data_IF_866495293953
#
_entry.id   IF_866495293953
#
_cell.length_a   1.000
_cell.length_b   1.000
_cell.length_c   1.000
_cell.angle_alpha   90.00
_cell.angle_beta   90.00
_cell.angle_gamma   90.00
#
_symmetry.space_group_name_H-M   'P 1'
#
loop_
_entity.id
_entity.type
_entity.pdbx_description
1 polymer ?
#
# COMPACT_ATOMS: atom_id res chain seq x y z
N UNK A 1 -39.50 8.44 -50.05
CA UNK A 1 -40.21 7.72 -50.78
C UNK A 1 -40.32 6.34 -50.01
N UNK A 2 -41.01 6.07 -48.76
CA UNK A 2 -42.22 5.66 -48.62
C UNK A 2 -42.25 4.19 -48.96
N UNK A 3 -42.21 3.61 -47.52
CA UNK A 3 -43.10 2.81 -46.94
C UNK A 3 -43.52 1.14 -46.88
N UNK A 4 -43.46 0.22 -46.17
CA UNK A 4 -44.29 -0.03 -44.65
C UNK A 4 -43.13 -0.80 -43.96
N UNK A 5 -43.22 -0.72 -42.64
CA UNK A 5 -44.34 -0.95 -41.91
C UNK A 5 -44.82 -2.69 -41.82
N UNK A 6 -44.35 -3.26 -40.96
CA UNK A 6 -45.29 -4.11 -40.08
C UNK A 6 -44.71 -4.66 -39.22
N UNK A 7 -45.16 -4.96 -37.83
CA UNK A 7 -44.22 -5.34 -36.80
C UNK A 7 -45.65 -6.37 -35.73
N UNK A 8 -45.16 -7.24 -35.46
CA UNK A 8 -46.15 -7.87 -34.77
C UNK A 8 -45.86 -8.36 -33.30
N UNK A 9 -46.57 -7.94 -32.22
CA UNK A 9 -47.11 -7.86 -30.72
C UNK A 9 -46.33 -9.22 -29.98
N UNK A 10 -45.59 -9.37 -29.17
CA UNK A 10 -45.38 -10.39 -28.41
C UNK A 10 -45.79 -10.20 -26.65
N UNK A 11 -46.87 -10.31 -26.24
CA UNK A 11 -47.31 -10.95 -24.99
C UNK A 11 -46.53 -11.03 -23.97
N UNK A 12 -47.06 -10.18 -22.73
CA UNK A 12 -46.63 -10.34 -21.25
C UNK A 12 -46.82 -11.10 -20.72
N UNK A 13 -45.73 -11.57 -19.75
CA UNK A 13 -45.93 -13.05 -19.21
C UNK A 13 -45.27 -12.80 -17.97
N UNK A 14 -45.99 -11.91 -16.45
CA UNK A 14 -44.97 -12.34 -15.66
C UNK A 14 -45.26 -13.90 -14.87
N UNK A 15 -44.65 -14.41 -14.71
CA UNK A 15 -44.77 -15.29 -13.52
C UNK A 15 -43.53 -15.32 -12.53
N UNK A 16 -44.18 -14.90 -11.39
CA UNK A 16 -43.62 -14.86 -10.00
C UNK A 16 -43.58 -16.44 -9.56
N UNK A 17 -42.25 -17.24 -9.36
CA UNK A 17 -42.64 -18.52 -8.36
C UNK A 17 -41.57 -18.47 -6.91
N UNK A 18 -42.81 -18.27 -6.28
CA UNK A 18 -42.36 -18.67 -4.52
C UNK A 18 -41.87 -19.91 -4.36
N UNK A 19 -41.15 -19.10 -2.93
CA UNK A 19 -40.09 -20.22 -2.85
C UNK A 19 -40.27 -20.21 -1.20
N UNK A 20 -40.60 -21.34 -0.71
CA UNK A 20 -40.77 -21.48 0.65
C UNK A 20 -40.26 -21.13 1.65
N UNK A 21 -40.80 -20.72 2.70
CA UNK A 21 -40.35 -20.32 4.07
C UNK A 21 -40.21 -21.45 4.94
N UNK A 22 -38.89 -21.70 5.61
CA UNK A 22 -38.84 -22.89 6.44
C UNK A 22 -38.94 -22.36 7.92
N UNK A 23 -39.52 -22.27 8.45
CA UNK A 23 -39.61 -21.97 10.10
C UNK A 23 -39.37 -23.71 10.39
N UNK A 24 -37.93 -22.96 11.31
CA UNK A 24 -37.32 -24.49 12.73
C UNK A 24 -37.33 -23.46 13.80
N UNK A 25 -38.26 -24.02 14.87
CA UNK A 25 -38.26 -23.42 16.53
C UNK A 25 -37.77 -24.37 17.06
N UNK A 26 -37.16 -23.40 17.93
CA UNK A 26 -36.65 -23.96 19.51
C UNK A 26 -35.03 -24.60 19.47
N UNK A 27 -34.04 -24.81 20.83
CA UNK A 27 -34.48 -24.10 22.23
C UNK A 27 -33.00 -23.91 22.69
N UNK A 28 -32.46 -23.01 23.43
CA UNK A 28 -31.90 -22.60 24.04
C UNK A 28 -30.52 -23.76 24.82
N UNK A 29 -29.10 -23.29 24.82
CA UNK A 29 -28.68 -23.88 26.23
C UNK A 29 -27.21 -22.51 26.04
N UNK A 30 -27.39 -21.47 26.47
CA UNK A 30 -26.55 -20.77 27.28
C UNK A 30 -25.22 -21.59 27.75
N UNK A 31 -23.79 -20.95 27.12
CA UNK A 31 -22.33 -21.01 28.03
C UNK A 31 -21.60 -19.65 27.74
N UNK A 32 -22.16 -19.00 28.17
CA UNK A 32 -20.92 -17.54 28.36
C UNK A 32 -19.63 -17.73 29.08
N UNK A 33 -18.75 -17.86 27.73
CA UNK A 33 -17.25 -17.64 28.10
C UNK A 33 -16.74 -16.27 28.10
N UNK A 34 -16.90 -15.36 28.77
CA UNK A 34 -17.08 -14.07 28.27
C UNK A 34 -15.26 -13.68 28.01
N UNK A 35 -14.57 -13.52 26.58
CA UNK A 35 -13.58 -12.29 26.75
C UNK A 35 -14.47 -11.18 26.49
N UNK A 36 -13.70 -10.34 27.05
CA UNK A 36 -14.14 -8.94 27.14
C UNK A 36 -13.45 -8.08 25.93
N UNK A 37 -14.08 -7.68 24.70
CA UNK A 37 -14.02 -6.88 23.39
C UNK A 37 -13.51 -5.38 25.17
N UNK A 38 -12.45 -5.10 24.86
CA UNK A 38 -11.99 -3.61 24.81
C UNK A 38 -12.42 -2.54 23.20
N UNK A 39 -13.72 -2.87 23.06
CA UNK A 39 -14.19 -2.14 21.84
C UNK A 39 -14.60 -0.36 23.03
N UNK A 40 -13.77 0.48 22.45
CA UNK A 40 -14.36 1.91 22.91
C UNK A 40 -13.98 2.75 23.71
N UNK A 41 -12.27 3.30 24.39
CA UNK A 41 -12.45 4.47 24.40
C UNK A 41 -12.40 5.56 23.75
N UNK A 42 -13.77 5.93 23.50
CA UNK A 42 -13.82 7.49 22.97
C UNK A 42 -12.83 8.91 23.31
N UNK A 43 -12.13 9.31 21.92
CA UNK A 43 -11.46 10.32 22.42
C UNK A 43 -11.95 11.39 23.14
N UNK A 44 -12.50 11.63 24.43
CA UNK A 44 -12.34 12.89 25.16
C UNK A 44 -12.05 12.74 26.33
N UNK A 45 -11.07 12.36 26.70
CA UNK A 45 -10.12 12.17 27.76
C UNK A 45 -8.58 13.13 28.30
N UNK A 46 -7.97 13.12 26.66
CA UNK A 46 -6.75 13.44 26.88
C UNK A 46 -6.77 15.03 27.12
N UNK A 47 -5.83 15.37 28.46
CA UNK A 47 -5.64 16.89 28.94
C UNK A 47 -4.44 17.64 27.96
N UNK A 48 -4.96 18.38 27.30
CA UNK A 48 -4.58 19.30 26.28
C UNK A 48 -3.63 18.03 25.15
N UNK A 49 -4.09 17.05 24.83
CA UNK A 49 -3.79 16.48 24.05
C UNK A 49 -2.35 15.26 24.11
N UNK A 50 -2.24 15.63 25.17
CA UNK A 50 -0.88 14.80 25.80
C UNK A 50 -1.40 13.38 26.06
N UNK A 51 -1.02 12.40 25.51
CA UNK A 51 -1.59 11.16 25.58
C UNK A 51 -0.93 10.34 26.83
N UNK A 52 -0.86 9.46 28.06
CA UNK A 52 0.03 9.25 28.29
C UNK A 52 0.91 8.27 28.27
N UNK A 53 1.63 8.39 29.49
CA UNK A 53 3.16 8.39 29.04
C UNK A 53 3.81 6.87 29.01
N UNK A 54 2.61 5.88 28.87
CA UNK A 54 2.98 4.84 28.67
C UNK A 54 2.61 4.15 26.82
N UNK A 55 1.69 5.55 26.41
CA UNK A 55 1.30 5.63 25.33
C UNK A 55 2.37 6.10 24.14
N UNK A 56 2.64 7.34 25.21
CA UNK A 56 3.77 7.95 24.16
C UNK A 56 5.25 7.44 24.01
N UNK A 57 5.38 6.10 25.21
CA UNK A 57 6.43 5.73 24.99
C UNK A 57 6.22 4.34 24.00
N UNK A 58 5.24 3.81 24.05
CA UNK A 58 4.81 2.75 22.98
C UNK A 58 4.77 3.12 21.27
N UNK A 59 4.20 4.28 21.19
CA UNK A 59 4.49 5.39 20.08
C UNK A 59 6.50 5.27 19.73
N UNK A 60 6.91 5.87 20.62
CA UNK A 60 8.28 6.03 20.37
C UNK A 60 9.22 4.62 19.77
N UNK A 61 8.73 3.60 20.98
CA UNK A 61 9.27 2.14 20.90
C UNK A 61 8.79 1.68 19.52
N UNK A 62 7.36 2.11 18.75
CA UNK A 62 6.94 1.60 17.78
C UNK A 62 6.19 0.65 17.94
N UNK A 63 5.30 0.04 19.30
CA UNK A 63 4.88 -0.75 19.68
C UNK A 63 3.24 -0.71 19.63
N UNK A 64 3.05 0.61 19.29
CA UNK A 64 1.55 1.08 19.48
C UNK A 64 1.17 0.38 18.09
N UNK A 65 -0.45 -0.48 18.35
CA UNK A 65 -1.09 -1.35 16.96
C UNK A 65 -1.55 -0.18 15.99
N UNK A 66 -2.30 1.01 16.78
CA UNK A 66 -2.86 2.13 15.40
C UNK A 66 -1.93 3.51 15.85
N UNK A 67 -0.79 3.56 15.53
CA UNK A 67 -0.24 4.95 15.15
C UNK A 67 -1.54 5.85 15.02
N UNK A 68 -2.26 5.83 13.76
CA UNK A 68 -3.17 6.71 13.06
C UNK A 68 -4.42 6.80 14.23
N UNK A 69 -4.57 6.25 15.16
CA UNK A 69 -5.17 6.99 16.43
C UNK A 69 -5.12 8.20 17.34
N UNK A 70 -3.35 8.50 17.52
CA UNK A 70 -3.11 9.05 17.91
C UNK A 70 -1.73 10.22 17.32
N UNK A 71 -1.05 9.93 16.32
CA UNK A 71 -0.12 10.84 15.27
C UNK A 71 -1.35 11.31 14.13
N UNK A 72 -1.08 12.72 13.91
CA UNK A 72 -1.56 13.81 12.98
C UNK A 72 -2.42 14.47 13.75
N UNK A 73 -3.48 15.12 12.84
CA UNK A 73 -4.29 15.67 13.82
C UNK A 73 -5.25 15.59 14.17
N UNK A 74 -5.77 15.46 15.50
CA UNK A 74 -7.00 15.30 16.38
C UNK A 74 -7.60 16.09 17.24
N UNK A 75 -9.08 15.84 17.13
CA UNK A 75 -9.46 16.79 18.21
C UNK A 75 -9.21 16.96 19.88
N UNK A 76 -8.93 17.70 20.25
CA UNK A 76 -8.66 17.25 21.82
C UNK A 76 -9.86 18.46 22.81
N UNK A 77 -9.56 18.47 23.87
CA UNK A 77 -10.23 18.73 24.96
C UNK A 77 -9.98 20.81 25.03
N UNK A 78 -9.11 21.22 24.39
CA UNK A 78 -8.89 22.35 24.01
C UNK A 78 -8.73 23.09 22.94
N UNK A 79 -9.20 22.40 21.38
CA UNK A 79 -9.36 22.52 20.20
C UNK A 79 -8.96 21.54 19.94
N UNK A 80 -7.74 21.70 18.53
CA UNK A 80 -6.92 21.52 17.88
C UNK A 80 -5.65 20.65 18.33
N UNK A 81 -5.10 19.53 17.89
CA UNK A 81 -3.96 19.16 18.12
C UNK A 81 -3.37 18.41 17.36
N UNK A 82 -1.85 18.16 17.04
CA UNK A 82 -0.95 18.11 16.49
C UNK A 82 -0.09 16.83 17.18
N UNK A 83 0.13 15.47 16.65
CA UNK A 83 0.77 14.95 17.11
C UNK A 83 2.03 14.49 16.44
N UNK A 84 3.16 14.22 16.55
CA UNK A 84 4.11 13.62 15.86
C UNK A 84 5.75 13.23 16.11
N UNK A 85 6.14 12.08 15.88
CA UNK A 85 7.25 11.05 16.22
C UNK A 85 8.91 11.98 15.69
N UNK A 86 9.37 12.96 17.04
CA UNK A 86 10.70 13.85 16.36
C UNK A 86 11.71 12.84 16.68
N UNK A 87 12.18 11.29 16.35
CA UNK A 87 12.86 10.62 17.01
C UNK A 87 14.57 11.51 16.59
N UNK A 88 15.12 11.78 16.10
CA UNK A 88 16.00 12.69 15.73
C UNK A 88 16.31 14.43 16.04
N UNK A 89 14.88 14.37 16.37
CA UNK A 89 14.62 16.10 16.88
C UNK A 89 15.03 16.69 18.15
N UNK A 90 15.75 17.60 18.23
CA UNK A 90 15.86 18.20 19.26
C UNK A 90 14.49 19.33 19.38
N UNK A 91 13.93 19.69 18.28
CA UNK A 91 13.05 20.47 18.54
C UNK A 91 12.19 20.59 17.57
N UNK A 92 11.07 20.37 17.47
CA UNK A 92 9.65 20.17 16.41
C UNK A 92 8.68 21.33 16.61
N UNK A 93 8.49 21.56 15.44
CA UNK A 93 7.13 22.65 15.01
C UNK A 93 6.74 22.21 13.96
N UNK A 94 5.19 22.38 14.03
CA UNK A 94 4.09 22.62 13.01
C UNK A 94 4.75 24.12 12.20
N UNK A 95 4.75 23.77 10.63
CA UNK A 95 5.05 24.73 9.83
C UNK A 95 3.90 24.95 8.47
N UNK A 96 2.78 25.65 8.85
CA UNK A 96 1.53 25.92 8.11
C UNK A 96 2.03 26.57 6.81
N UNK A 97 1.21 26.77 6.31
CA UNK A 97 1.03 27.25 4.37
C UNK A 97 0.98 28.54 4.75
N UNK A 98 1.00 29.62 5.71
CA UNK A 98 1.85 30.71 5.35
C UNK A 98 3.26 30.86 6.23
N UNK A 99 3.35 29.62 5.92
CA UNK A 99 4.72 29.56 6.60
C UNK A 99 5.17 30.04 8.23
N UNK A 100 4.06 30.28 8.85
CA UNK A 100 4.02 30.32 10.40
C UNK A 100 4.28 29.13 10.88
N UNK A 101 5.00 29.31 12.15
CA UNK A 101 5.83 27.82 12.97
C UNK A 101 4.86 28.16 14.32
N UNK A 102 4.23 27.05 14.39
CA UNK A 102 3.48 26.65 15.91
C UNK A 102 4.87 25.60 16.60
N UNK A 103 5.47 26.02 18.09
CA UNK A 103 6.57 25.01 18.12
C UNK A 103 5.11 24.03 19.04
N UNK A 104 5.74 22.93 18.88
CA UNK A 104 5.65 21.46 19.51
C UNK A 104 6.28 21.21 20.60
N UNK A 105 5.82 20.78 22.01
CA UNK A 105 5.82 20.92 23.56
C UNK A 105 6.33 19.27 23.29
N UNK A 106 7.61 18.54 23.45
CA UNK A 106 8.20 17.25 23.75
C UNK A 106 6.97 17.22 25.21
N UNK A 107 6.59 15.74 24.83
CA UNK A 107 6.16 14.93 26.01
C UNK A 107 7.16 14.27 26.69
N UNK A 108 7.51 14.60 28.11
CA UNK A 108 8.22 14.03 28.69
C UNK A 108 10.03 14.02 28.68
N UNK A 109 10.24 12.75 28.67
CA UNK A 109 11.98 12.57 28.04
C UNK A 109 11.30 11.82 27.08
N UNK A 110 10.59 11.47 25.78
CA UNK A 110 9.96 10.83 24.54
C UNK A 110 10.82 11.64 23.38
N UNK A 111 10.39 10.86 22.38
CA UNK A 111 10.16 11.45 21.24
C UNK A 111 9.54 11.63 20.24
N UNK A 112 7.97 11.95 21.11
CA UNK A 112 6.39 12.50 20.95
C UNK A 112 6.56 14.27 20.99
N UNK A 113 5.78 14.73 19.90
CA UNK A 113 5.59 16.15 20.09
C UNK A 113 4.10 16.67 19.87
N UNK A 114 3.75 17.76 20.25
CA UNK A 114 2.53 17.82 20.47
C UNK A 114 2.76 19.61 20.33
N UNK A 115 1.64 19.59 19.46
CA UNK A 115 0.93 21.31 19.44
C UNK A 115 -0.62 21.27 19.81
N UNK A 116 -0.68 21.59 20.98
CA UNK A 116 -1.98 21.94 21.34
C UNK A 116 -2.80 23.76 21.19
N UNK A 117 -4.01 23.56 21.86
CA UNK A 117 -4.67 24.60 21.73
C UNK A 117 -5.33 25.09 19.93
N UNK A 118 -4.95 24.56 19.17
CA UNK A 118 -4.77 25.17 17.70
C UNK A 118 -6.57 25.44 17.48
N UNK A 119 -7.07 26.57 17.17
CA UNK A 119 -8.18 26.75 17.03
C UNK A 119 -9.30 26.26 15.87
N UNK A 120 -8.41 25.32 14.85
CA UNK A 120 -9.01 24.76 13.73
C UNK A 120 -7.89 23.48 13.31
N UNK A 121 -8.33 22.70 12.31
CA UNK A 121 -7.92 21.63 11.85
C UNK A 121 -6.61 21.83 10.74
N UNK A 122 -5.61 22.19 11.01
CA UNK A 122 -4.53 22.22 9.60
C UNK A 122 -4.92 21.46 8.88
N UNK A 123 -5.33 22.25 7.67
CA UNK A 123 -5.83 21.15 6.58
C UNK A 123 -4.53 20.91 5.65
N UNK A 124 -3.22 21.30 5.70
CA UNK A 124 -1.85 20.92 5.35
C UNK A 124 -0.64 21.83 6.36
N UNK A 125 0.17 20.81 6.65
CA UNK A 125 1.25 21.55 7.27
C UNK A 125 2.46 20.34 7.21
N UNK A 126 4.22 21.24 7.63
CA UNK A 126 5.13 20.61 7.68
C UNK A 126 5.48 20.07 8.78
N UNK A 127 6.33 19.13 9.03
CA UNK A 127 7.03 19.52 10.44
C UNK A 127 8.44 19.87 10.07
N UNK A 128 8.40 20.78 10.67
CA UNK A 128 9.77 21.72 10.98
C UNK A 128 10.55 20.92 11.75
N UNK A 129 12.02 20.33 12.05
CA UNK A 129 12.63 19.76 13.39
C UNK A 129 14.41 20.71 12.96
N UNK A 130 14.92 20.47 14.23
CA UNK A 130 15.92 20.90 14.19
C UNK A 130 16.64 19.83 15.13
N UNK A 131 18.16 19.49 15.47
CA UNK A 131 19.05 19.30 16.09
C UNK A 131 20.51 19.69 15.83
N UNK A 132 21.82 19.07 16.51
CA UNK A 132 22.45 19.83 16.61
C UNK A 132 23.60 19.75 15.40
N UNK A 133 22.67 18.75 14.27
CA UNK A 133 22.81 18.93 12.76
C UNK A 133 22.64 19.60 11.77
N UNK A 134 21.43 20.24 12.40
CA UNK A 134 20.84 21.41 11.27
C UNK A 134 19.23 21.16 11.35
N UNK A 135 18.83 22.13 10.61
CA UNK A 135 17.23 22.08 10.35
C UNK A 135 16.49 21.63 9.23
N UNK A 136 15.01 20.73 9.21
CA UNK A 136 14.71 20.05 8.18
C UNK A 136 13.50 19.75 7.91
N UNK A 137 12.39 20.45 7.08
CA UNK A 137 11.19 20.40 6.82
C UNK A 137 10.93 18.97 6.00
N UNK A 138 9.80 18.76 6.77
CA UNK A 138 9.55 16.96 5.61
C UNK A 138 7.62 17.05 6.06
N UNK A 139 7.43 16.44 5.07
CA UNK A 139 5.99 16.25 5.02
C UNK A 139 5.29 15.09 6.39
N UNK A 140 4.37 15.24 7.02
CA UNK A 140 3.82 14.30 8.05
C UNK A 140 3.65 12.75 7.02
N UNK A 141 3.63 12.06 7.74
CA UNK A 141 3.04 10.85 6.87
C UNK A 141 1.56 10.21 7.30
N UNK A 142 1.55 10.20 9.03
CA UNK A 142 0.20 10.56 9.73
C UNK A 142 -0.58 11.27 9.48
N UNK A 143 -0.45 12.52 8.65
CA UNK A 143 -1.79 13.49 8.03
C UNK A 143 -2.68 13.08 7.45
N UNK A 144 -2.09 11.98 6.13
CA UNK A 144 -2.61 11.62 5.16
C UNK A 144 -3.96 10.73 5.38
N UNK A 145 -4.84 10.54 4.31
CA UNK A 145 -5.60 9.50 4.40
C UNK A 145 -5.23 8.44 3.79
N UNK A 146 -6.57 6.92 3.78
CA UNK A 146 -5.84 6.25 3.24
C UNK A 146 -6.39 6.42 1.75
N UNK A 147 -5.09 5.61 0.84
CA UNK A 147 -5.43 5.66 -0.73
C UNK A 147 -6.88 4.49 -0.63
N UNK A 148 -6.58 3.68 0.39
CA UNK A 148 -7.61 2.35 0.04
C UNK A 148 -9.20 2.23 0.16
N UNK A 149 -9.75 2.69 -0.90
CA UNK A 149 -11.31 2.69 -0.38
C UNK A 149 -12.41 1.78 0.63
N UNK A 150 -13.80 1.98 1.01
CA UNK A 150 -13.70 0.83 0.93
C UNK A 150 -14.32 -0.26 0.37
N UNK A 151 -14.41 0.08 -0.69
CA UNK A 151 -15.21 -1.42 -1.69
C UNK A 151 -13.63 -1.95 -2.02
N UNK A 152 -12.17 -1.03 -2.22
CA UNK A 152 -11.70 -2.59 -2.33
C UNK A 152 -10.91 -2.73 -1.21
N UNK A 153 -10.99 -2.85 -0.11
CA UNK A 153 -11.12 -3.10 1.53
C UNK A 153 -11.97 -4.70 1.67
N UNK A 154 -13.67 -4.82 0.88
CA UNK A 154 -14.37 -5.43 0.84
C UNK A 154 -13.89 -6.49 -0.77
N UNK A 155 -14.09 -6.00 -1.48
CA UNK A 155 -13.41 -7.33 -2.34
C UNK A 155 -12.12 -8.14 -2.25
N UNK A 156 -11.07 -6.92 -1.73
CA UNK A 156 -9.89 -7.80 -1.30
C UNK A 156 -10.01 -8.95 0.08
N UNK A 157 -11.47 -8.69 0.94
CA UNK A 157 -11.61 -9.73 1.85
C UNK A 157 -12.53 -10.98 1.43
N UNK A 158 -13.01 -10.62 0.18
CA UNK A 158 -13.71 -11.45 -0.57
C UNK A 158 -13.15 -12.46 -1.52
N UNK A 159 -12.01 -11.57 -1.66
CA UNK A 159 -10.98 -12.45 -2.12
C UNK A 159 -11.40 -12.42 -4.05
N UNK A 160 -12.15 -11.23 -4.26
CA UNK A 160 -12.94 -11.12 -5.47
C UNK A 160 -12.34 -9.98 -6.18
N UNK A 161 -11.02 -9.22 -5.59
CA UNK A 161 -10.60 -8.00 -6.14
C UNK A 161 -9.94 -8.56 -7.04
N UNK A 162 -9.57 -8.22 -8.70
CA UNK A 162 -9.90 -8.84 -9.94
C UNK A 162 -7.86 -8.20 -10.19
N UNK A 163 -8.25 -6.69 -9.90
CA UNK A 163 -6.86 -5.57 -10.21
C UNK A 163 -6.44 -5.60 -8.96
N UNK A 164 -5.71 -6.16 -7.84
CA UNK A 164 -5.44 -5.74 -6.89
C UNK A 164 -3.72 -5.77 -6.85
N UNK A 165 -3.03 -5.68 -7.83
CA UNK A 165 -1.77 -5.48 -7.78
C UNK A 165 -2.08 -3.87 -8.07
N UNK A 166 -2.94 -3.35 -8.54
CA UNK A 166 -3.02 -1.59 -8.93
C UNK A 166 -3.07 -0.97 -7.05
N UNK A 167 -3.10 -1.64 -6.28
CA UNK A 167 -3.39 -1.05 -4.65
C UNK A 167 -2.20 -1.60 -3.49
N UNK A 168 -1.83 -2.88 -4.10
CA UNK A 168 -1.01 -3.56 -3.30
C UNK A 168 0.39 -3.33 -3.69
N UNK A 169 1.37 -3.29 -2.72
CA UNK A 169 2.93 -2.99 -2.85
C UNK A 169 2.98 -1.56 -3.15
N UNK A 170 4.20 -1.08 -3.67
CA UNK A 170 4.40 0.20 -3.58
C UNK A 170 3.92 0.27 -5.16
N UNK A 171 3.25 2.22 -4.16
CA UNK A 171 2.91 2.95 -5.43
C UNK A 171 3.09 4.03 -5.63
N UNK A 172 3.64 4.46 -6.85
CA UNK A 172 3.85 6.00 -7.00
C UNK A 172 2.50 6.41 -6.86
N UNK A 173 2.07 7.65 -6.42
CA UNK A 173 0.96 8.32 -6.60
C UNK A 173 1.27 9.91 -6.33
N UNK A 174 -0.21 10.96 -6.84
CA UNK A 174 -0.35 12.40 -6.01
C UNK A 174 -1.12 12.12 -5.02
N UNK A 175 -1.30 11.75 -3.96
CA UNK A 175 -2.15 11.84 -2.40
C UNK A 175 -2.16 13.13 -1.95
N UNK A 176 -3.40 14.01 -1.86
CA UNK A 176 -3.56 14.95 -1.14
C UNK A 176 -3.01 16.68 -1.98
N UNK A 177 -2.77 16.10 -2.95
CA UNK A 177 -1.60 16.88 -3.79
C UNK A 177 -0.44 16.74 -3.18
N UNK A 178 -0.07 16.01 -3.03
CA UNK A 178 1.63 15.60 -2.72
C UNK A 178 1.63 14.40 -3.22
N UNK A 179 2.97 14.35 -3.67
CA UNK A 179 3.34 13.04 -4.43
C UNK A 179 4.33 12.32 -3.61
N UNK A 180 3.86 10.99 -3.74
CA UNK A 180 4.88 9.75 -3.00
C UNK A 180 4.61 8.53 -3.00
N UNK A 181 5.03 7.98 -2.25
CA UNK A 181 4.97 6.22 -2.70
C UNK A 181 3.81 5.26 -1.60
N UNK A 182 2.75 5.12 -2.05
CA UNK A 182 1.69 4.32 -1.03
C UNK A 182 2.48 3.08 -0.77
N UNK A 183 2.57 2.93 0.15
CA UNK A 183 2.30 1.17 0.10
C UNK A 183 1.77 0.12 0.98
N UNK A 184 1.25 -0.68 0.45
CA UNK A 184 0.49 -1.18 1.00
C UNK A 184 0.80 -3.37 1.41
N UNK A 185 0.48 -3.77 2.18
CA UNK A 185 0.65 -5.45 2.50
C UNK A 185 -0.38 -6.28 3.12
N UNK A 186 -0.48 -7.29 2.80
CA UNK A 186 -1.95 -8.06 3.33
C UNK A 186 -0.86 -8.64 4.58
N UNK A 187 -0.88 -8.80 5.92
CA UNK A 187 -0.18 -9.18 7.41
C UNK A 187 -1.24 -9.66 8.54
N UNK A 188 -2.69 -10.11 8.02
CA UNK A 188 -3.55 -10.03 8.82
C UNK A 188 -3.13 -10.51 10.30
N UNK A 189 -2.28 -11.16 10.63
CA UNK A 189 -1.55 -11.65 11.88
C UNK A 189 -0.68 -11.19 12.53
N UNK A 190 -0.61 -9.87 11.82
CA UNK A 190 0.81 -9.45 12.47
C UNK A 190 0.51 -8.02 13.27
N UNK A 191 1.11 -7.55 14.65
CA UNK A 191 0.72 -6.97 15.72
C UNK A 191 1.19 -5.53 15.05
N UNK A 192 2.29 -5.25 14.22
CA UNK A 192 2.49 -3.94 13.19
C UNK A 192 3.56 -4.42 12.01
N UNK A 193 3.02 -3.62 11.27
CA UNK A 193 3.74 -3.60 9.96
C UNK A 193 4.39 -2.24 9.60
N UNK A 194 5.67 -1.74 9.49
CA UNK A 194 6.59 -1.11 8.85
C UNK A 194 6.83 -0.81 7.68
N UNK A 195 7.32 0.37 6.70
CA UNK A 195 7.81 -0.13 5.76
C UNK A 195 9.25 0.77 6.12
N UNK A 196 10.37 -0.03 5.47
CA UNK A 196 11.81 0.34 5.73
C UNK A 196 12.40 0.52 4.54
N UNK A 197 13.93 1.57 4.67
CA UNK A 197 14.41 1.74 3.60
C UNK A 197 15.56 2.56 3.92
N UNK A 198 16.40 3.28 2.94
CA UNK A 198 17.23 4.00 3.04
C UNK A 198 16.89 5.40 3.50
N UNK A 199 15.93 5.76 3.31
CA UNK A 199 14.69 7.16 3.05
C UNK A 199 14.45 7.59 4.55
N UNK A 200 14.90 6.32 5.78
CA UNK A 200 14.35 6.41 7.01
C UNK A 200 15.18 5.57 8.35
N UNK A 201 17.02 4.74 7.40
CA UNK A 201 17.65 4.51 7.74
C UNK A 201 17.74 2.85 8.16
N UNK A 202 16.94 2.26 7.72
CA UNK A 202 16.11 1.00 8.08
C UNK A 202 15.26 1.01 9.34
N UNK A 203 14.97 2.28 10.27
CA UNK A 203 14.26 1.86 11.41
C UNK A 203 12.79 1.98 11.34
N UNK A 204 12.37 0.98 11.32
CA UNK A 204 10.86 0.30 11.63
C UNK A 204 10.43 1.31 12.24
N UNK A 205 10.45 1.82 13.08
CA UNK A 205 9.58 3.01 14.54
C UNK A 205 9.22 4.30 13.34
N UNK A 206 9.91 4.28 12.25
CA UNK A 206 9.56 5.67 11.76
C UNK A 206 8.43 6.05 10.78
N UNK A 207 8.06 4.98 10.29
CA UNK A 207 6.69 4.22 8.76
C UNK A 207 6.22 3.34 9.59
N UNK A 208 5.69 3.62 10.57
CA UNK A 208 4.41 2.25 10.97
C UNK A 208 3.33 2.33 10.31
N UNK A 209 2.50 1.09 9.84
CA UNK A 209 1.27 1.34 8.66
C UNK A 209 0.83 1.05 9.47
N UNK A 210 -0.55 2.02 8.78
CA UNK A 210 -2.24 1.61 9.27
C UNK A 210 -2.78 0.30 9.07
N UNK A 211 -3.23 -0.31 10.00
CA UNK A 211 -4.03 -1.28 10.02
C UNK A 211 -5.19 -1.35 9.77
N UNK A 212 -5.71 -2.11 8.62
CA UNK A 212 -7.50 -2.01 8.38
C UNK A 212 -7.59 -3.18 9.00
N UNK A 213 -8.77 -3.75 10.13
CA UNK A 213 -8.69 -5.01 10.79
C UNK A 213 -9.75 -5.33 10.00
N UNK A 214 -10.79 -5.52 9.59
CA UNK A 214 -11.51 -5.54 8.78
C UNK A 214 -11.34 -6.51 7.46
N UNK A 215 -10.05 -6.31 6.91
CA UNK A 215 -9.32 -7.40 5.73
C UNK A 215 -8.07 -7.19 6.02
N UNK A 216 -7.41 -6.93 7.24
CA UNK A 216 -6.42 -7.65 7.72
C UNK A 216 -4.78 -7.02 6.80
N UNK A 217 -5.38 -5.81 6.04
CA UNK A 217 -4.70 -5.05 5.17
C UNK A 217 -3.47 -3.96 6.11
N UNK A 218 -2.19 -3.47 5.55
CA UNK A 218 -2.05 -2.70 6.53
C UNK A 218 -1.50 -1.85 5.39
N UNK A 219 -1.34 -0.18 5.44
CA UNK A 219 -1.46 0.33 4.42
C UNK A 219 -0.22 2.18 4.85
N UNK A 220 0.35 2.54 4.18
CA UNK A 220 0.67 4.08 4.48
C UNK A 220 1.58 4.82 3.17
N UNK A 221 0.63 6.09 3.18
CA UNK A 221 1.63 6.74 2.29
C UNK A 221 3.08 7.71 2.94
N UNK A 222 3.89 7.59 1.94
CA UNK A 222 4.94 8.18 2.54
C UNK A 222 5.32 9.25 1.56
N UNK A 223 5.09 10.20 1.68
CA UNK A 223 5.24 11.57 1.37
C UNK A 223 6.86 11.97 1.02
N UNK A 224 6.94 12.31 -0.52
CA UNK A 224 8.44 13.04 -1.14
C UNK A 224 9.28 11.67 -1.77
N UNK A 225 8.54 10.61 -1.34
CA UNK A 225 9.62 9.24 -2.21
C UNK A 225 8.83 9.16 -3.52
N UNK A 226 10.05 8.60 -4.12
CA UNK A 226 10.27 8.54 -5.58
C UNK A 226 10.52 6.99 -6.37
N UNK A 227 10.20 6.93 -7.86
CA UNK A 227 11.21 5.74 -8.22
C UNK A 227 12.50 5.37 -8.30
N UNK A 228 12.62 4.39 -7.51
CA UNK A 228 14.10 3.70 -7.27
C UNK A 228 14.15 3.86 -6.46
N UNK A 229 13.65 3.94 -5.05
CA UNK A 229 13.70 3.74 -3.84
C UNK A 229 13.95 2.24 -3.04
N UNK A 230 14.96 1.97 -2.47
CA UNK A 230 14.91 0.78 -2.26
C UNK A 230 14.18 0.68 -0.65
N UNK A 231 13.06 -0.41 -0.04
CA UNK A 231 12.65 -0.95 0.48
C UNK A 231 12.25 -2.29 0.74
N UNK A 232 11.11 -2.57 2.42
CA UNK A 232 11.14 -3.67 2.58
C UNK A 232 10.40 -3.31 3.89
N UNK A 233 9.60 -4.63 4.26
CA UNK A 233 8.46 -4.59 5.45
C UNK A 233 9.20 -4.94 6.54
N UNK A 234 9.16 -4.30 7.35
CA UNK A 234 9.56 -4.87 8.99
C UNK A 234 8.38 -4.97 9.55
N UNK A 235 8.59 -6.44 10.04
CA UNK A 235 6.87 -7.15 10.79
C UNK A 235 7.23 -7.89 12.11
N UNK A 236 6.55 -7.12 12.89
CA UNK A 236 5.96 -7.91 14.60
C UNK A 236 5.32 -8.48 14.41
N UNK A 237 5.57 -9.98 14.52
CA UNK A 237 4.63 -10.96 14.62
C UNK A 237 3.56 -10.73 15.88
N UNK A 238 2.41 -11.26 15.94
CA UNK A 238 1.24 -11.40 17.16
C UNK A 238 1.90 -11.65 18.10
N UNK A 239 2.75 -12.86 18.98
CA UNK A 239 3.42 -12.75 20.02
C UNK A 239 4.48 -11.98 20.36
N UNK A 240 4.97 -10.58 19.27
CA UNK A 240 5.46 -9.71 19.73
C UNK A 240 7.22 -10.13 19.18
N UNK A 241 7.55 -11.20 18.96
CA UNK A 241 8.59 -10.64 18.11
C UNK A 241 8.62 -10.49 16.61
N UNK A 242 10.12 -9.76 16.28
CA UNK A 242 10.58 -8.88 15.07
C UNK A 242 10.43 -9.77 14.28
N UNK A 243 10.22 -10.18 13.20
CA UNK A 243 10.80 -10.86 11.99
C UNK A 243 11.94 -10.90 11.43
N UNK A 244 12.37 -11.54 10.40
CA UNK A 244 13.55 -11.06 9.36
C UNK A 244 12.56 -10.48 8.28
N UNK A 245 13.26 -8.59 7.65
CA UNK A 245 12.92 -8.14 6.90
C UNK A 245 12.09 -8.89 5.46
N UNK A 246 10.93 -8.53 5.10
CA UNK A 246 10.42 -9.40 3.78
C UNK A 246 10.42 -8.26 2.74
N UNK A 247 10.82 -8.97 2.04
CA UNK A 247 10.37 -8.31 0.69
C UNK A 247 8.74 -8.52 0.10
N UNK A 248 8.06 -7.14 -0.54
CA UNK A 248 7.17 -7.10 -0.31
C UNK A 248 6.28 -8.20 -1.71
N UNK A 249 5.50 -8.59 -1.32
CA UNK A 249 4.32 -10.01 -2.66
C UNK A 249 4.52 -9.41 -3.64
N UNK A 250 4.21 -8.45 -3.67
CA UNK A 250 3.56 -7.17 -5.23
C UNK A 250 4.51 -6.50 -5.25
N UNK A 251 6.03 -6.51 -5.03
CA UNK A 251 7.39 -5.92 -6.03
C UNK A 251 7.22 -6.03 -6.87
N UNK A 252 6.99 -4.87 -7.90
CA UNK A 252 7.31 -5.21 -9.48
C UNK A 252 8.62 -4.80 -9.88
N UNK A 253 9.50 -4.79 -9.08
CA UNK A 253 11.04 -4.74 -9.12
C UNK A 253 12.24 -5.23 -7.67
N UNK A 254 13.22 -5.95 -8.24
CA UNK A 254 13.81 -6.20 -6.81
C UNK A 254 15.28 -5.84 -7.42
N UNK A 255 16.21 -5.63 -6.44
CA UNK A 255 17.70 -5.92 -6.55
C UNK A 255 18.26 -6.97 -7.25
N UNK A 256 18.87 -6.89 -8.01
CA UNK A 256 19.41 -8.51 -8.64
C UNK A 256 20.11 -9.02 -7.70
N UNK A 257 20.09 -10.79 -7.64
CA UNK A 257 20.68 -11.03 -6.70
C UNK A 257 22.32 -10.55 -6.62
N UNK A 258 23.17 -11.03 -5.18
CA UNK A 258 22.61 -11.35 -3.99
C UNK A 258 21.59 -10.27 -2.78
N UNK A 259 20.98 -9.07 -3.80
CA UNK A 259 20.19 -8.22 -3.16
C UNK A 259 19.18 -8.63 -3.26
N UNK A 260 18.28 -8.21 -2.16
CA UNK A 260 17.01 -8.91 -1.82
C UNK A 260 16.37 -7.12 -1.56
N UNK A 261 16.21 -6.14 -1.67
CA UNK A 261 15.23 -5.47 -1.42
C UNK A 261 14.41 -5.12 -2.68
N UNK A 262 13.23 -4.83 -2.83
CA UNK A 262 12.31 -4.03 -3.10
C UNK A 262 12.46 -3.16 -3.30
N UNK A 263 12.24 -3.09 -4.65
CA UNK A 263 12.55 -1.10 -5.75
C UNK A 263 11.50 -0.47 -6.12
N UNK A 264 10.63 0.52 -5.41
CA UNK A 264 9.71 1.47 -6.11
C UNK A 264 10.08 1.95 -7.85
N UNK A 265 8.66 0.55 -8.03
CA UNK A 265 8.91 0.89 -10.04
C UNK A 265 7.64 1.87 -10.14
N UNK A 266 8.09 2.62 -11.48
CA UNK A 266 8.00 3.37 -12.44
C UNK A 266 7.49 3.05 -13.87
N UNK A 267 6.35 2.71 -14.19
CA UNK A 267 6.28 2.20 -15.41
C UNK A 267 6.22 2.98 -16.33
N UNK A 268 7.14 3.27 -17.61
CA UNK A 268 6.63 3.95 -18.50
C UNK A 268 6.77 3.79 -19.71
N UNK A 269 6.94 2.40 -19.94
CA UNK A 269 6.71 1.79 -21.13
C UNK A 269 5.46 2.00 -22.29
N UNK A 270 6.23 2.49 -23.11
CA UNK A 270 4.54 2.95 -24.35
C UNK A 270 5.18 1.57 -25.16
N UNK A 271 4.23 1.16 -25.33
CA UNK A 271 3.41 -0.03 -26.24
C UNK A 271 3.39 0.30 -27.70
N UNK A 272 3.84 -0.50 -28.55
CA UNK A 272 3.77 -0.21 -30.10
C UNK A 272 3.28 -1.16 -30.71
N UNK A 273 2.38 -2.13 -29.96
CA UNK A 273 1.84 -3.70 -30.43
C UNK A 273 0.53 -3.61 -30.47
N UNK A 274 -0.30 -2.55 -30.80
CA UNK A 274 -1.51 -2.41 -30.65
C UNK A 274 -2.59 -3.15 -32.22
N UNK A 275 -2.06 -3.44 -33.05
CA UNK A 275 -2.49 -3.91 -34.24
C UNK A 275 -2.30 -5.48 -34.03
N UNK A 276 -1.24 -5.78 -33.22
CA UNK A 276 -1.17 -7.21 -32.81
C UNK A 276 -2.06 -8.14 -32.14
N UNK A 277 -2.35 -6.88 -30.93
CA UNK A 277 -3.20 -7.05 -30.01
C UNK A 277 -4.55 -7.18 -30.16
N UNK A 278 -5.27 -6.19 -31.26
CA UNK A 278 -6.59 -6.74 -31.90
C UNK A 278 -6.40 -7.21 -32.92
N UNK A 279 -6.03 -8.45 -33.36
CA UNK A 279 -5.79 -9.31 -34.05
C UNK A 279 -5.65 -10.75 -33.40
N UNK A 280 -5.24 -10.99 -32.31
CA UNK A 280 -4.65 -11.18 -31.53
C UNK A 280 -5.75 -12.73 -31.22
N UNK A 281 -7.44 -11.84 -30.72
CA UNK A 281 -8.57 -13.06 -30.43
C UNK A 281 -8.90 -13.85 -31.81
N UNK A 282 -8.50 -13.42 -32.99
CA UNK A 282 -8.87 -14.25 -34.49
C UNK A 282 -7.68 -15.18 -34.47
N UNK A 283 -6.69 -14.78 -34.15
CA UNK A 283 -5.53 -15.90 -34.31
C UNK A 283 -4.67 -16.79 -33.15
N UNK A 284 -5.57 -16.45 -31.89
CA UNK A 284 -5.32 -17.93 -30.87
C UNK A 284 -6.64 -19.05 -30.70
N UNK A 285 -7.26 -19.17 -32.19
CA UNK A 285 -7.78 -20.43 -31.81
C UNK A 285 -7.14 -21.86 -31.94
N UNK A 286 -7.20 -22.85 -31.67
CA UNK A 286 -6.90 -24.19 -31.39
C UNK A 286 -6.48 -24.84 -32.72
N UNK A 287 -7.43 -24.13 -33.96
CA UNK A 287 -6.82 -24.11 -35.69
C UNK A 287 -5.66 -23.40 -35.95
N UNK A 288 -4.94 -22.59 -35.63
CA UNK A 288 -4.54 -21.91 -35.88
C UNK A 288 -3.10 -22.28 -35.48
N UNK A 289 -1.32 -22.23 -36.51
CA UNK A 289 -0.63 -23.08 -36.00
C UNK A 289 0.19 -22.99 -34.79
N UNK A 290 0.89 -23.34 -34.36
CA UNK A 290 1.03 -23.02 -32.99
C UNK A 290 2.67 -23.99 -32.80
N UNK A 291 3.92 -23.59 -32.79
CA UNK A 291 5.09 -23.73 -32.99
C UNK A 291 5.86 -22.79 -31.59
N UNK A 292 6.09 -23.20 -30.88
CA UNK A 292 6.94 -22.76 -29.87
C UNK A 292 8.07 -23.25 -29.17
N UNK A 293 9.12 -21.92 -29.58
CA UNK A 293 10.34 -22.45 -28.96
C UNK A 293 10.46 -21.67 -26.65
N UNK A 294 10.79 -22.88 -27.04
CA UNK A 294 10.87 -23.27 -25.03
C UNK A 294 12.35 -22.08 -25.17
N UNK A 295 12.45 -21.12 -23.96
CA UNK A 295 13.85 -20.60 -23.64
C UNK A 295 14.17 -20.23 -22.44
N UNK A 296 15.07 -20.68 -21.83
CA UNK A 296 15.48 -20.37 -20.27
C UNK A 296 16.96 -18.83 -20.48
N UNK A 297 15.99 -17.59 -20.52
CA UNK A 297 16.37 -16.50 -20.72
C UNK A 297 17.92 -16.71 -20.18
N UNK A 298 18.23 -17.09 -19.27
CA UNK A 298 19.96 -16.70 -18.28
C UNK A 298 20.65 -17.90 -19.29
N UNK A 299 20.50 -18.21 -19.96
CA UNK A 299 21.22 -19.50 -20.53
C UNK A 299 21.12 -19.79 -22.20
N UNK A 300 20.16 -19.25 -22.74
CA UNK A 300 19.95 -18.97 -24.20
C UNK A 300 21.07 -18.29 -24.70
N UNK A 301 22.00 -17.36 -24.49
CA UNK A 301 23.06 -16.71 -25.03
C UNK A 301 24.08 -16.27 -23.92
N UNK A 302 25.02 -16.07 -24.09
CA UNK A 302 26.06 -15.82 -22.98
C UNK A 302 27.41 -14.75 -23.40
N UNK A 303 27.43 -13.25 -22.76
CA UNK A 303 28.21 -12.75 -23.71
C UNK A 303 29.64 -13.01 -23.30
N UNK A 304 30.67 -13.20 -24.07
CA UNK A 304 32.04 -13.35 -24.19
C UNK A 304 32.55 -12.56 -24.15
N UNK A 305 34.03 -12.48 -23.14
CA UNK A 305 34.46 -13.53 -22.50
C UNK A 305 33.87 -13.62 -21.34
N UNK A 306 33.08 -12.24 -20.62
CA UNK A 306 32.81 -12.03 -19.48
C UNK A 306 31.40 -13.11 -19.01
N UNK A 307 30.85 -13.49 -19.89
CA UNK A 307 29.72 -14.98 -19.69
C UNK A 307 28.84 -14.36 -18.81
N UNK A 308 28.09 -12.60 -19.05
CA UNK A 308 26.91 -12.50 -18.18
C UNK A 308 26.01 -12.44 -19.22
N UNK A 309 24.59 -12.82 -18.22
CA UNK A 309 23.37 -12.99 -19.41
C UNK A 309 23.35 -11.62 -20.08
N UNK A 310 22.36 -12.09 -21.25
CA UNK A 310 22.03 -10.63 -21.72
C UNK A 310 20.87 -10.16 -21.29
N UNK A 311 20.77 -8.90 -21.78
CA UNK A 311 19.78 -8.14 -20.96
C UNK A 311 18.53 -8.11 -22.12
N UNK A 312 17.01 -8.27 -21.52
CA UNK A 312 15.51 -8.36 -22.31
C UNK A 312 15.76 -7.17 -23.85
N UNK A 313 16.54 -5.82 -24.02
CA UNK A 313 17.02 -5.42 -24.90
C UNK A 313 18.11 -6.40 -25.79
N UNK A 314 18.64 -6.70 -25.40
CA UNK A 314 20.12 -7.64 -26.13
C UNK A 314 19.21 -8.64 -26.67
N UNK A 315 18.18 -9.70 -25.57
CA UNK A 315 17.66 -10.18 -26.53
C UNK A 315 16.25 -10.14 -27.22
N UNK A 316 16.01 -8.82 -27.10
CA UNK A 316 15.26 -8.37 -28.57
C UNK A 316 15.39 -8.43 -29.74
N UNK A 317 17.07 -7.96 -29.47
CA UNK A 317 17.91 -7.68 -30.96
C UNK A 317 18.16 -8.60 -31.00
N UNK A 318 18.23 -9.76 -30.57
CA UNK A 318 19.23 -11.02 -31.12
C UNK A 318 18.58 -12.54 -30.89
N UNK A 319 17.33 -12.68 -30.14
CA UNK A 319 16.38 -13.69 -29.70
C UNK A 319 15.55 -13.66 -30.81
N UNK A 320 14.26 -12.24 -31.14
CA UNK A 320 13.62 -12.28 -31.75
C UNK A 320 14.26 -12.74 -33.31
N UNK A 321 14.95 -12.18 -34.27
CA UNK A 321 15.15 -12.29 -35.20
C UNK A 321 15.28 -13.62 -35.49
N UNK A 322 16.17 -14.80 -34.55
CA UNK A 322 16.60 -16.03 -34.35
C UNK A 322 15.24 -16.73 -34.34
N UNK A 323 14.42 -16.86 -33.48
CA UNK A 323 13.03 -16.94 -33.62
C UNK A 323 12.44 -17.30 -35.13
N UNK A 324 12.34 -16.06 -35.45
CA UNK A 324 11.71 -15.61 -36.88
C UNK A 324 12.05 -16.22 -37.64
N UNK A 325 13.37 -16.52 -37.86
CA UNK A 325 14.50 -16.98 -38.75
C UNK A 325 13.85 -18.22 -38.89
N UNK A 326 13.98 -19.16 -37.75
CA UNK A 326 13.46 -20.65 -37.41
C UNK A 326 12.11 -21.02 -37.64
N UNK A 327 11.59 -20.09 -37.92
CA UNK A 327 9.49 -19.91 -38.58
C UNK A 327 8.58 -20.42 -37.64
N UNK A 328 9.44 -19.96 -35.75
CA UNK A 328 8.28 -20.45 -34.50
C UNK A 328 7.21 -19.65 -34.65
N UNK A 329 6.15 -19.45 -33.94
CA UNK A 329 5.39 -18.78 -33.86
C UNK A 329 4.81 -18.26 -32.80
N UNK A 330 5.64 -18.92 -31.50
CA UNK A 330 5.87 -18.14 -30.09
C UNK A 330 6.65 -18.65 -29.41
N UNK A 331 7.42 -18.03 -28.28
CA UNK A 331 8.06 -18.03 -27.41
C UNK A 331 7.56 -18.09 -26.73
N UNK A 332 8.14 -19.44 -25.40
CA UNK A 332 7.56 -19.70 -24.02
C UNK A 332 9.09 -19.67 -23.21
N UNK A 333 8.89 -18.57 -22.25
CA UNK A 333 9.80 -18.05 -21.49
C UNK A 333 9.98 -19.35 -19.51
N UNK A 334 11.11 -19.88 -19.43
CA UNK A 334 10.99 -20.45 -18.50
C UNK A 334 10.92 -19.53 -17.23
N UNK A 335 10.64 -19.47 -16.13
CA UNK A 335 10.65 -18.58 -14.87
C UNK A 335 12.14 -18.30 -14.36
#
# INVERSE_FOLDING_TARGET
MSERHENPASVSGTDQAQRPTRQLTGDGSDRAGGRRSVAGERDSGLAAGHPPASVARALCDGEHADPFALLGAHRCSDGWCVRALGLDADELALELEDASRVPMQRVDATSLFVASGLEQRPARYRLWSRNQGGTWCHEDPYRFSSPLGPLDLHLMAEGTHLELYERFGARLLRHEGVEGVHFCVWAPNARRVSVVGPFNGWDGRRHVMRQHPGAGVWDLFVPGLHAGELYKFEILAANGRLLPLKADPFARRMEPPPGNACIVEQDEHVWGDAAWMAQRPAQSGRDRPVAIYEVHVGSWRRHQPDGRPYSYDELAESLIPYVLKMGFTHIELLP
#
